data_IF_683843046797
#
_entry.id   IF_683843046797
#
_cell.length_a   1.000
_cell.length_b   1.000
_cell.length_c   1.000
_cell.angle_alpha   90.00
_cell.angle_beta   90.00
_cell.angle_gamma   90.00
#
_symmetry.space_group_name_H-M   'P 1'
#
loop_
_entity.id
_entity.type
_entity.pdbx_description
1 polymer ?
#
# COMPACT_ATOMS: atom_id res chain seq x y z
N UNK A 1 9.01 8.61 -25.08
CA UNK A 1 10.09 9.03 -24.35
C UNK A 1 11.00 7.62 -23.86
N UNK A 2 11.92 7.75 -22.58
CA UNK A 2 12.51 7.08 -22.27
C UNK A 2 11.51 6.32 -21.14
N UNK A 3 11.57 5.50 -20.48
CA UNK A 3 11.37 5.59 -19.07
C UNK A 3 11.23 6.19 -17.94
N UNK A 4 12.48 5.90 -17.84
CA UNK A 4 13.23 7.39 -16.66
C UNK A 4 12.94 8.38 -16.95
N UNK A 5 12.79 9.08 -18.38
CA UNK A 5 12.28 10.49 -18.98
C UNK A 5 10.89 10.46 -18.10
N UNK A 6 10.08 9.74 -18.32
CA UNK A 6 8.37 9.80 -17.70
C UNK A 6 8.28 9.84 -16.36
N UNK A 7 8.80 8.69 -15.68
CA UNK A 7 9.17 9.13 -14.02
C UNK A 7 9.79 10.12 -13.69
N UNK A 8 10.70 10.98 -14.17
CA UNK A 8 11.44 12.17 -14.29
C UNK A 8 10.41 13.21 -14.26
N UNK A 9 9.55 13.33 -15.34
CA UNK A 9 8.54 14.60 -15.75
C UNK A 9 7.22 14.02 -14.86
N UNK A 10 7.15 12.32 -14.43
CA UNK A 10 5.74 12.92 -13.55
C UNK A 10 6.15 12.80 -12.15
N UNK A 11 7.37 13.19 -11.70
CA UNK A 11 7.54 13.17 -10.27
C UNK A 11 7.72 14.93 -10.20
N UNK A 12 8.21 15.38 -11.24
CA UNK A 12 8.11 17.13 -11.43
C UNK A 12 6.62 17.39 -11.77
N UNK A 13 5.91 17.03 -12.12
CA UNK A 13 4.63 17.51 -12.38
C UNK A 13 3.88 17.32 -10.85
N UNK A 14 3.88 16.02 -10.50
CA UNK A 14 3.43 16.01 -8.69
C UNK A 14 4.32 17.41 -7.84
N UNK A 15 5.59 17.43 -8.23
CA UNK A 15 5.96 18.23 -7.52
C UNK A 15 5.52 19.62 -7.46
N UNK A 16 5.46 20.17 -8.61
CA UNK A 16 4.21 21.37 -8.80
C UNK A 16 2.58 21.37 -9.01
N UNK A 17 2.24 20.74 -8.84
CA UNK A 17 1.12 20.27 -7.86
C UNK A 17 0.92 21.01 -6.58
N UNK A 18 1.96 20.69 -5.59
CA UNK A 18 2.18 20.46 -4.55
C UNK A 18 2.63 21.24 -3.96
N UNK A 19 3.26 22.91 -5.24
CA UNK A 19 3.31 23.83 -5.08
C UNK A 19 2.20 24.75 -5.54
N UNK A 20 1.28 24.54 -5.59
CA UNK A 20 0.03 24.69 -5.97
C UNK A 20 0.40 25.60 -7.52
N UNK A 21 1.66 25.21 -8.40
CA UNK A 21 1.42 25.23 -9.85
C UNK A 21 0.79 24.50 -10.52
N UNK A 22 -0.16 24.81 -10.66
CA UNK A 22 -1.12 23.69 -11.53
C UNK A 22 -1.15 23.94 -12.91
N UNK A 23 -1.18 25.14 -13.65
CA UNK A 23 -0.55 24.84 -15.32
C UNK A 23 0.81 24.34 -15.51
N UNK A 24 1.53 24.75 -14.41
CA UNK A 24 3.29 23.60 -15.07
C UNK A 24 3.00 22.25 -14.58
N UNK A 25 1.87 21.89 -13.69
CA UNK A 25 1.78 20.40 -13.60
C UNK A 25 1.14 20.11 -14.73
N UNK A 26 0.22 20.63 -15.10
CA UNK A 26 -1.10 20.11 -16.61
C UNK A 26 0.18 20.14 -17.62
N UNK A 27 1.34 21.15 -17.98
CA UNK A 27 1.73 21.35 -18.82
C UNK A 27 3.04 19.60 -19.08
N UNK A 28 3.32 19.15 -17.55
CA UNK A 28 4.23 18.36 -17.27
C UNK A 28 3.63 17.55 -17.30
N UNK A 29 2.45 17.25 -16.74
CA UNK A 29 1.67 15.67 -16.83
C UNK A 29 1.03 15.28 -18.73
N UNK A 30 1.00 16.61 -20.13
CA UNK A 30 0.44 16.15 -21.39
C UNK A 30 1.99 15.74 -21.89
N UNK A 31 3.31 15.92 -21.80
CA UNK A 31 4.33 15.34 -22.25
C UNK A 31 4.28 14.17 -21.78
N UNK A 32 3.83 13.23 -21.06
CA UNK A 32 3.72 11.68 -20.56
C UNK A 32 3.11 11.31 -21.59
N UNK A 33 3.26 9.71 -21.95
CA UNK A 33 2.36 9.03 -22.20
C UNK A 33 0.97 8.75 -22.31
N UNK A 34 -0.05 8.78 -22.49
CA UNK A 34 -1.16 9.12 -22.14
C UNK A 34 -1.45 7.17 -21.99
N UNK A 35 -2.13 7.82 -20.03
CA UNK A 35 -2.38 6.74 -19.82
C UNK A 35 -3.61 7.18 -18.73
N UNK A 36 -4.93 5.55 -18.58
CA UNK A 36 -5.33 6.09 -17.32
C UNK A 36 -5.17 7.28 -16.33
N UNK A 37 -4.33 7.15 -15.69
CA UNK A 37 -3.33 7.44 -14.74
C UNK A 37 -3.08 8.95 -14.57
N UNK A 38 -2.29 9.30 -15.47
CA UNK A 38 -2.38 10.14 -16.38
C UNK A 38 -3.41 11.39 -16.28
N UNK A 39 -4.45 10.88 -17.17
CA UNK A 39 -5.70 11.41 -17.12
C UNK A 39 -6.94 11.94 -16.71
N UNK A 40 -6.51 10.53 -15.56
CA UNK A 40 -7.15 10.88 -14.17
C UNK A 40 -6.84 12.39 -13.12
N UNK A 41 -5.14 12.00 -13.06
CA UNK A 41 -4.93 13.41 -12.19
C UNK A 41 -4.73 14.57 -12.88
N UNK A 42 -4.47 14.58 -14.31
CA UNK A 42 -5.08 16.02 -15.02
C UNK A 42 -6.38 16.25 -14.97
N UNK A 43 -7.10 15.58 -14.88
CA UNK A 43 -8.76 15.80 -14.44
C UNK A 43 -9.12 15.82 -13.35
N UNK A 44 -8.61 15.69 -12.14
CA UNK A 44 -8.50 16.70 -10.63
C UNK A 44 -7.59 17.75 -10.56
N UNK A 45 -6.75 18.43 -11.31
CA UNK A 45 -6.49 19.56 -11.63
C UNK A 45 -6.94 20.20 -12.26
N UNK A 46 -7.33 19.72 -13.10
CA UNK A 46 -8.92 20.42 -13.45
C UNK A 46 -10.13 20.95 -12.97
N UNK A 47 -10.43 19.78 -12.24
CA UNK A 47 -11.45 20.02 -11.29
C UNK A 47 -11.21 21.15 -10.00
N UNK A 48 -10.00 21.06 -9.62
CA UNK A 48 -9.25 21.73 -8.31
C UNK A 48 -9.06 23.20 -9.35
N UNK A 49 -9.01 23.73 -10.44
CA UNK A 49 -9.30 24.90 -11.43
C UNK A 49 -10.35 25.40 -11.39
N UNK A 50 -11.52 24.52 -11.04
CA UNK A 50 -12.82 24.68 -11.48
C UNK A 50 -13.37 24.45 -13.07
N UNK A 51 -12.58 23.80 -13.66
CA UNK A 51 -12.61 23.84 -15.52
C UNK A 51 -13.27 22.39 -15.46
N UNK A 52 -14.68 22.37 -14.92
CA UNK A 52 -14.83 21.39 -15.01
C UNK A 52 -15.30 20.03 -16.37
N UNK A 53 -15.43 20.84 -17.26
CA UNK A 53 -15.15 20.70 -18.82
C UNK A 53 -14.20 19.48 -19.40
N UNK A 54 -12.98 20.50 -18.87
CA UNK A 54 -12.16 19.55 -19.40
C UNK A 54 -11.89 18.74 -18.14
N UNK A 55 -12.07 18.86 -17.20
CA UNK A 55 -11.68 17.50 -16.25
C UNK A 55 -12.79 16.04 -16.25
N UNK A 56 -14.15 16.45 -16.66
CA UNK A 56 -15.06 15.55 -17.51
C UNK A 56 -14.55 14.86 -19.01
N UNK A 57 -13.62 15.81 -19.90
CA UNK A 57 -13.31 15.34 -20.85
C UNK A 57 -11.79 14.39 -20.46
N UNK A 58 -11.16 14.68 -19.45
CA UNK A 58 -9.71 13.75 -19.09
C UNK A 58 -10.35 12.60 -18.39
N UNK A 59 -11.55 12.70 -18.04
CA UNK A 59 -11.89 11.29 -17.14
C UNK A 59 -12.87 10.29 -18.32
N UNK A 60 -13.10 11.04 -19.39
CA UNK A 60 -13.92 10.06 -20.09
C UNK A 60 -12.78 9.58 -21.25
N UNK A 61 -11.44 10.11 -21.35
CA UNK A 61 -10.37 9.85 -21.47
C UNK A 61 -9.87 8.60 -21.24
N UNK A 62 -9.78 9.09 -19.61
CA UNK A 62 -9.31 7.87 -18.81
C UNK A 62 -10.07 6.23 -18.89
N UNK A 63 -11.33 6.55 -18.67
CA UNK A 63 -12.52 5.42 -19.21
C UNK A 63 -12.22 4.66 -20.10
N UNK A 64 -11.82 5.51 -21.00
CA UNK A 64 -12.13 5.22 -22.66
C UNK A 64 -10.90 4.13 -23.26
N UNK A 65 -9.74 4.71 -22.02
CA UNK A 65 -8.14 3.44 -22.13
C UNK A 65 -8.49 2.22 -21.33
N UNK A 66 -9.69 2.10 -20.31
CA UNK A 66 -9.28 1.32 -19.88
C UNK A 66 -10.82 0.47 -19.73
N UNK A 67 -10.85 0.10 -20.90
CA UNK A 67 -12.29 0.08 -21.28
C UNK A 67 -13.45 -1.72 -19.85
N UNK A 68 -12.45 -2.00 -19.65
CA UNK A 68 -12.76 -3.14 -18.35
C UNK A 68 -12.43 -2.98 -16.82
N UNK A 69 -12.08 -1.62 -16.45
CA UNK A 69 -11.97 -1.07 -15.73
C UNK A 69 -11.18 -2.71 -13.98
N UNK A 70 -10.76 -3.15 -14.76
CA UNK A 70 -9.93 -4.32 -14.25
C UNK A 70 -8.78 -3.81 -13.09
N UNK A 71 -8.55 -3.46 -12.20
CA UNK A 71 -8.09 -3.15 -10.80
C UNK A 71 -6.16 -3.09 -11.81
N UNK A 72 -6.35 -2.28 -12.33
CA UNK A 72 -4.80 -1.88 -12.91
C UNK A 72 -4.00 -1.85 -11.88
N UNK A 73 -3.65 -3.21 -11.79
CA UNK A 73 -2.33 -3.50 -11.30
C UNK A 73 -0.79 -3.37 -12.29
N UNK A 74 -0.36 -2.05 -11.42
CA UNK A 74 0.56 -1.91 -11.92
C UNK A 74 2.22 -2.06 -11.46
N UNK A 75 1.86 -2.97 -10.51
CA UNK A 75 3.22 -3.90 -11.08
C UNK A 75 4.57 -3.97 -11.62
N UNK A 76 4.33 -4.41 -12.45
CA UNK A 76 5.08 -3.93 -13.72
C UNK A 76 6.09 -2.53 -13.75
N UNK A 77 5.36 -1.55 -13.33
CA UNK A 77 5.87 -0.56 -12.94
C UNK A 77 6.56 0.00 -11.43
N UNK A 78 6.44 -0.93 -10.89
CA UNK A 78 7.62 -0.61 -9.48
C UNK A 78 6.63 0.30 -8.46
N UNK A 79 5.30 0.69 -8.45
CA UNK A 79 4.64 1.57 -7.87
C UNK A 79 3.27 0.58 -7.01
N UNK A 80 3.17 0.30 -5.80
CA UNK A 80 2.57 0.19 -5.25
C UNK A 80 0.89 0.79 -5.05
N UNK A 81 0.60 1.28 -6.30
CA UNK A 81 -1.04 1.80 -6.10
C UNK A 81 -2.17 1.31 -7.46
N UNK A 82 -3.19 1.43 -6.61
CA UNK A 82 -4.00 0.87 -7.30
C UNK A 82 -5.16 1.60 -7.66
N UNK A 83 -4.95 2.26 -8.94
CA UNK A 83 -6.21 3.30 -9.22
C UNK A 83 -8.12 2.26 -9.44
N UNK A 84 -8.89 2.97 -8.58
CA UNK A 84 -10.00 2.00 -8.75
C UNK A 84 -11.04 2.91 -9.54
N UNK A 85 -12.20 2.06 -10.70
CA UNK A 85 -12.50 2.61 -11.55
C UNK A 85 -13.97 3.67 -11.02
N UNK A 86 -14.48 3.09 -9.52
CA UNK A 86 -14.97 3.65 -8.84
C UNK A 86 -14.90 5.16 -8.33
N UNK A 87 -13.42 5.18 -8.21
CA UNK A 87 -12.98 6.37 -7.95
C UNK A 87 -13.11 7.80 -8.91
N UNK A 88 -12.20 7.10 -10.37
CA UNK A 88 -12.96 7.73 -11.70
C UNK A 88 -13.95 8.39 -11.61
N UNK A 89 -14.38 7.60 -11.86
CA UNK A 89 -16.68 7.73 -11.97
C UNK A 89 -17.02 8.72 -10.91
N UNK A 90 -16.67 8.48 -9.68
CA UNK A 90 -17.03 9.47 -8.68
C UNK A 90 -16.42 10.89 -9.01
N UNK A 91 -15.81 10.93 -9.03
CA UNK A 91 -14.93 12.28 -9.64
C UNK A 91 -15.39 12.99 -10.37
N UNK A 92 -15.49 11.98 -11.79
CA UNK A 92 -16.56 12.31 -13.14
C UNK A 92 -18.03 12.49 -12.56
N UNK A 93 -18.64 12.17 -11.81
CA UNK A 93 -20.11 12.22 -11.01
C UNK A 93 -19.94 13.69 -10.64
N UNK A 94 -19.21 14.01 -9.35
CA UNK A 94 -18.99 15.20 -8.94
C UNK A 94 -18.79 16.18 -9.71
N UNK A 95 -17.88 16.44 -10.89
CA UNK A 95 -17.85 17.54 -11.70
C UNK A 95 -18.31 17.41 -12.72
N UNK A 96 -19.56 16.86 -12.96
CA UNK A 96 -20.57 16.66 -13.46
C UNK A 96 -21.96 17.59 -12.62
N UNK A 97 -21.45 17.43 -11.78
CA UNK A 97 -22.63 18.16 -10.64
C UNK A 97 -22.19 19.65 -10.60
N UNK A 98 -21.43 19.94 -10.57
CA UNK A 98 -20.72 21.30 -10.77
C UNK A 98 -20.77 22.26 -12.09
N UNK A 99 -21.29 21.00 -13.27
CA UNK A 99 -22.01 21.76 -14.56
C UNK A 99 -23.41 21.89 -14.22
N UNK A 100 -23.84 21.51 -13.30
CA UNK A 100 -25.66 21.31 -13.02
C UNK A 100 -26.11 20.05 -14.37
N UNK A 101 -25.19 19.20 -14.47
CA UNK A 101 -25.81 17.99 -14.94
C UNK A 101 -26.14 17.06 -14.40
N UNK A 102 -26.79 16.87 -13.15
CA UNK A 102 -27.34 16.52 -12.37
C UNK A 102 -27.81 15.09 -12.97
N UNK A 103 -28.60 14.84 -14.06
CA UNK A 103 -29.30 13.39 -14.35
C UNK A 103 -27.51 12.70 -15.39
N UNK A 104 -26.79 13.05 -15.95
CA UNK A 104 -25.72 12.49 -16.17
C UNK A 104 -24.57 12.26 -15.12
N UNK A 105 -24.43 13.35 -14.14
CA UNK A 105 -23.85 12.78 -12.41
C UNK A 105 -24.68 11.51 -11.64
N UNK A 106 -25.88 11.57 -12.02
CA UNK A 106 -26.11 9.98 -10.94
C UNK A 106 -26.20 8.94 -11.82
N UNK A 107 -25.99 8.83 -13.06
CA UNK A 107 -25.50 7.91 -13.81
C UNK A 107 -23.96 7.33 -13.60
N UNK A 108 -23.05 8.54 -13.25
CA UNK A 108 -21.69 7.83 -13.29
C UNK A 108 -21.51 7.51 -11.66
N UNK A 109 -22.44 8.03 -10.96
CA UNK A 109 -21.95 7.80 -9.38
C UNK A 109 -23.14 6.08 -8.97
N UNK A 110 -24.15 6.32 -9.53
CA UNK A 110 -24.68 4.61 -9.84
C UNK A 110 -23.40 3.50 -10.60
N UNK A 111 -22.86 3.89 -11.61
CA UNK A 111 -21.82 2.96 -12.08
C UNK A 111 -20.75 2.88 -11.21
N UNK A 112 -20.36 3.70 -10.75
CA UNK A 112 -19.30 4.04 -9.55
C UNK A 112 -19.55 3.07 -8.49
N UNK A 113 -21.09 2.49 -8.51
CA UNK A 113 -21.76 1.80 -7.05
C UNK A 113 -21.61 0.83 -7.46
N UNK A 114 -22.13 0.25 -8.63
CA UNK A 114 -22.40 -0.90 -9.38
C UNK A 114 -20.85 -2.21 -9.86
N UNK A 115 -19.83 -1.00 -10.26
CA UNK A 115 -18.88 -1.66 -10.20
C UNK A 115 -17.99 -2.51 -9.21
N UNK A 116 -18.62 -2.41 -7.96
CA UNK A 116 -18.47 -2.77 -7.14
C UNK A 116 -19.36 -4.08 -6.38
N UNK A 117 -20.48 -4.21 -6.78
CA UNK A 117 -21.32 -5.38 -6.45
C UNK A 117 -21.70 -6.44 -7.66
N UNK A 118 -21.42 -6.83 -8.92
CA UNK A 118 -21.72 -7.95 -9.56
C UNK A 118 -21.06 -8.79 -9.82
N UNK A 119 -19.90 -9.45 -8.67
CA UNK A 119 -18.85 -10.30 -9.17
C UNK A 119 -19.49 -10.92 -7.59
N UNK A 120 -19.64 -12.00 -7.66
CA UNK A 120 -19.74 -12.83 -6.14
C UNK A 120 -18.26 -13.11 -5.25
N UNK A 121 -18.40 -12.33 -4.29
CA UNK A 121 -17.17 -11.77 -3.47
C UNK A 121 -15.97 -13.36 -3.46
N UNK A 122 -14.87 -13.11 -4.27
CA UNK A 122 -13.96 -14.12 -3.67
C UNK A 122 -13.77 -14.33 -2.56
N UNK A 123 -14.00 -15.32 -1.93
CA UNK A 123 -13.77 -15.78 -0.24
C UNK A 123 -12.28 -16.47 -0.09
N UNK A 124 -11.62 -15.97 0.84
CA UNK A 124 -10.51 -16.26 1.06
C UNK A 124 -9.93 -17.49 1.79
N UNK A 125 -11.02 -18.03 1.73
CA UNK A 125 -11.32 -20.00 2.36
C UNK A 125 -10.57 -19.95 3.60
N UNK A 126 -10.55 -21.13 3.93
CA UNK A 126 -9.78 -21.50 5.69
C UNK A 126 -8.24 -20.94 5.90
N UNK A 127 -7.95 -20.25 6.94
CA UNK A 127 -9.30 -20.27 8.34
C UNK A 127 -10.00 -18.98 8.14
N UNK A 128 -10.30 -18.20 7.16
CA UNK A 128 -11.26 -17.18 7.24
C UNK A 128 -12.40 -17.28 6.51
N UNK A 129 -12.97 -17.99 6.44
CA UNK A 129 -14.37 -18.61 6.43
C UNK A 129 -15.30 -18.91 7.16
N UNK A 130 -15.09 -18.25 8.54
CA UNK A 130 -15.87 -18.63 9.78
C UNK A 130 -17.46 -18.23 9.52
N UNK A 131 -18.23 -18.97 9.96
CA UNK A 131 -19.74 -19.06 9.89
C UNK A 131 -20.38 -18.04 10.69
N UNK A 132 -19.78 -17.76 11.77
CA UNK A 132 -19.74 -17.30 13.07
C UNK A 132 -18.65 -15.44 13.26
N UNK A 133 -18.45 -15.44 11.78
CA UNK A 133 -17.86 -14.33 11.80
C UNK A 133 -18.61 -12.95 12.23
N UNK A 134 -18.20 -11.57 12.69
CA UNK A 134 -18.91 -10.83 12.93
C UNK A 134 -18.45 -9.72 11.73
N UNK A 135 -17.49 -9.68 11.34
CA UNK A 135 -16.94 -8.55 10.05
C UNK A 135 -16.32 -9.63 9.08
N UNK A 136 -16.93 -8.63 7.59
CA UNK A 136 -15.69 -9.04 6.52
C UNK A 136 -14.59 -7.84 6.42
N UNK A 137 -13.60 -8.37 6.26
CA UNK A 137 -12.20 -7.41 5.67
C UNK A 137 -12.32 -7.41 4.12
N UNK A 138 -12.28 -7.12 3.34
CA UNK A 138 -12.44 -6.97 1.83
C UNK A 138 -10.72 -6.50 1.09
N UNK A 139 -9.73 -7.29 0.85
CA UNK A 139 -8.64 -6.72 0.57
C UNK A 139 -8.88 -5.54 -0.99
N UNK A 140 -7.98 -5.35 -1.23
CA UNK A 140 -7.74 -4.00 -2.34
C UNK A 140 -7.70 -4.84 -3.33
N UNK A 141 -7.91 -6.16 -3.66
CA UNK A 141 -7.79 -6.95 -4.47
C UNK A 141 -9.06 -7.90 -4.84
N UNK A 142 -10.28 -7.17 -4.03
CA UNK A 142 -11.09 -7.76 -3.52
C UNK A 142 -11.93 -9.39 -3.18
N UNK A 143 -10.43 -9.84 -2.27
CA UNK A 143 -10.88 -10.87 -1.13
C UNK A 143 -11.06 -10.85 -0.20
N UNK A 144 -12.67 -11.37 0.39
CA UNK A 144 -13.47 -11.29 1.49
C UNK A 144 -12.91 -12.29 2.74
N UNK A 145 -12.21 -11.79 3.66
CA UNK A 145 -11.87 -12.71 5.02
C UNK A 145 -12.94 -12.47 5.85
N UNK A 146 -13.83 -13.58 6.51
CA UNK A 146 -14.53 -13.88 7.32
C UNK A 146 -13.80 -13.52 8.72
N UNK A 147 -14.33 -12.83 9.51
CA UNK A 147 -12.98 -12.16 10.78
C UNK A 147 -13.97 -12.17 11.85
N UNK A 148 -13.31 -11.87 13.02
CA UNK A 148 -14.14 -11.62 14.12
C UNK A 148 -13.34 -10.38 14.82
N UNK A 149 -14.34 -9.22 15.22
CA UNK A 149 -13.45 -8.29 15.71
C UNK A 149 -13.01 -8.18 16.87
N UNK A 150 -13.44 -9.22 18.11
CA UNK A 150 -12.59 -9.40 18.78
C UNK A 150 -11.13 -9.51 18.92
N UNK A 151 -10.67 -10.48 18.15
CA UNK A 151 -9.40 -11.21 17.74
C UNK A 151 -8.78 -9.94 17.55
N UNK A 152 -9.33 -9.44 16.48
CA UNK A 152 -8.74 -7.96 15.79
C UNK A 152 -8.39 -7.09 16.52
N UNK A 153 -9.00 -6.50 17.69
CA UNK A 153 -9.20 -5.90 18.58
C UNK A 153 -8.38 -6.31 19.67
N UNK A 154 -8.03 -7.27 20.32
CA UNK A 154 -6.95 -7.88 20.99
C UNK A 154 -5.30 -7.66 20.51
N UNK A 155 -5.42 -7.55 19.36
CA UNK A 155 -4.19 -7.87 18.68
C UNK A 155 -3.38 -6.23 18.23
N UNK A 156 -4.38 -5.43 17.59
CA UNK A 156 -4.38 -4.17 17.38
C UNK A 156 -5.27 -3.51 17.70
N UNK A 157 -4.15 -2.17 18.14
CA UNK A 157 -4.78 -1.12 18.75
C UNK A 157 -5.67 -0.26 17.76
N UNK A 158 -5.48 0.01 16.42
CA UNK A 158 -6.12 0.20 15.23
C UNK A 158 -7.65 -0.25 14.85
N UNK A 159 -7.51 -1.24 15.13
CA UNK A 159 -8.78 -2.47 14.98
C UNK A 159 -9.90 -1.94 16.34
N UNK A 160 -9.09 -1.93 17.50
CA UNK A 160 -9.62 -1.94 18.97
C UNK A 160 -10.29 -0.16 18.94
N UNK A 161 -9.85 0.66 18.09
CA UNK A 161 -10.28 2.01 18.31
C UNK A 161 -11.56 2.20 16.96
N UNK A 162 -10.69 1.99 15.66
CA UNK A 162 -11.92 1.89 14.71
C UNK A 162 -13.50 1.02 15.24
N UNK A 163 -13.00 0.08 15.63
CA UNK A 163 -14.58 -1.00 16.06
C UNK A 163 -15.55 -0.22 17.66
N UNK A 164 -14.55 0.83 18.21
CA UNK A 164 -15.26 1.36 19.32
C UNK A 164 -16.43 2.83 18.49
N UNK A 165 -15.99 2.78 17.10
CA UNK A 165 -16.72 4.41 17.04
C UNK A 165 -18.25 4.04 16.63
N UNK A 166 -18.86 5.05 17.34
CA UNK A 166 -20.76 5.08 17.17
C UNK A 166 -20.65 4.76 15.77
N UNK A 167 -21.01 3.91 14.77
CA UNK A 167 -21.42 3.43 13.73
C UNK A 167 -22.87 4.23 13.27
N UNK A 168 -23.16 5.27 12.68
CA UNK A 168 -24.32 5.59 11.72
C UNK A 168 -25.61 4.74 11.88
N UNK A 169 -26.26 5.08 12.72
CA UNK A 169 -27.89 3.64 12.75
C UNK A 169 -28.32 4.02 11.41
N UNK A 170 -28.11 3.12 10.63
CA UNK A 170 -28.85 2.43 9.78
C UNK A 170 -30.49 3.12 9.21
N UNK A 171 -30.63 4.06 8.32
CA UNK A 171 -31.76 4.61 8.53
C UNK A 171 -32.75 3.31 7.76
N UNK A 172 -33.83 2.63 8.22
CA UNK A 172 -34.97 2.05 7.45
C UNK A 172 -34.66 1.01 6.47
N UNK A 173 -34.45 -0.18 7.60
CA UNK A 173 -35.00 -1.51 7.84
C UNK A 173 -34.16 -2.49 8.38
N UNK A 174 -35.32 -3.55 8.78
CA UNK A 174 -35.00 -4.23 10.27
C UNK A 174 -33.54 -5.35 9.15
N UNK A 175 -32.38 -5.00 9.81
CA UNK A 175 -31.39 -5.80 9.27
C UNK A 175 -31.58 -7.34 9.58
N UNK A 176 -31.68 -7.89 8.45
CA UNK A 176 -31.98 -9.18 8.32
C UNK A 176 -30.37 -9.90 9.03
N UNK A 177 -30.41 -11.40 9.53
CA UNK A 177 -28.97 -11.68 10.14
C UNK A 177 -27.70 -11.86 8.97
N UNK A 178 -27.90 -11.01 7.85
CA UNK A 178 -27.03 -11.72 6.80
C UNK A 178 -25.94 -10.53 6.38
N UNK A 179 -26.54 -9.20 6.19
CA UNK A 179 -25.41 -7.97 5.67
C UNK A 179 -24.55 -7.77 7.04
N UNK A 180 -23.24 -8.38 7.37
CA UNK A 180 -22.27 -8.21 7.91
C UNK A 180 -21.81 -7.56 7.63
N UNK A 181 -21.03 -6.10 8.43
CA UNK A 181 -20.59 -4.85 8.10
C UNK A 181 -18.63 -5.35 7.37
N UNK A 182 -18.91 -4.85 6.06
CA UNK A 182 -17.68 -5.15 4.47
C UNK A 182 -16.30 -3.67 5.42
N UNK A 183 -15.37 -4.27 5.44
CA UNK A 183 -14.57 -3.23 5.67
C UNK A 183 -13.64 -3.11 4.23
N UNK A 184 -13.21 -1.65 3.72
CA UNK A 184 -12.47 -2.68 2.64
C UNK A 184 -11.09 -1.77 2.86
N UNK A 185 -10.31 -2.68 2.66
CA UNK A 185 -8.34 -2.32 3.47
C UNK A 185 -7.65 -2.43 1.95
N UNK A 186 -6.45 -1.36 2.67
CA UNK A 186 -5.82 -1.15 1.73
C UNK A 186 -4.67 -2.25 1.23
N UNK A 187 -4.67 -3.01 1.81
CA UNK A 187 -3.48 -4.51 2.09
C UNK A 187 -4.28 -5.40 0.59
N UNK A 188 -3.64 -6.07 0.17
CA UNK A 188 -4.04 -7.04 -0.99
C UNK A 188 -4.42 -8.31 -0.18
N UNK A 189 -4.43 -9.54 -0.73
CA UNK A 189 -4.99 -11.01 0.18
C UNK A 189 -3.59 -11.27 0.31
N UNK A 190 -2.90 -11.46 -0.01
CA UNK A 190 -1.65 -11.96 0.70
C UNK A 190 -0.91 -11.09 1.82
N UNK A 191 -0.72 -10.05 1.68
CA UNK A 191 -0.61 -8.89 2.65
C UNK A 191 -1.59 -9.01 3.97
N UNK A 192 -2.67 -8.91 3.63
CA UNK A 192 -4.26 -8.84 4.62
C UNK A 192 -3.75 -10.35 5.52
N UNK A 193 -3.26 -11.46 4.93
CA UNK A 193 -2.90 -13.06 5.27
C UNK A 193 -2.16 -12.68 6.32
N UNK A 194 -0.59 -12.09 5.64
CA UNK A 194 -0.04 -12.00 7.03
C UNK A 194 -0.49 -11.33 8.09
N UNK A 195 -0.96 -9.78 8.17
CA UNK A 195 -1.82 -9.47 9.43
C UNK A 195 -2.57 -10.46 9.96
N UNK A 196 -3.60 -11.12 9.43
CA UNK A 196 -4.42 -12.16 10.38
C UNK A 196 -3.69 -12.89 10.53
N UNK A 197 -3.00 -13.21 10.36
CA UNK A 197 -1.77 -14.17 10.92
C UNK A 197 -1.02 -14.04 12.17
N UNK A 198 -1.39 -13.05 12.68
CA UNK A 198 -0.59 -12.34 14.16
C UNK A 198 -2.15 -12.42 15.10
N UNK A 199 -3.29 -12.36 14.29
CA UNK A 199 -4.58 -12.51 15.14
C UNK A 199 -5.00 -13.44 15.23
N UNK A 200 -4.85 -14.47 14.80
CA UNK A 200 -5.45 -15.84 14.41
C UNK A 200 -4.35 -17.06 15.01
N UNK A 201 -4.47 -17.93 15.97
CA UNK A 201 -3.77 -18.77 16.25
C UNK A 201 -3.64 -19.82 14.84
N UNK A 202 -4.79 -19.96 14.39
CA UNK A 202 -4.45 -21.30 13.39
C UNK A 202 -3.40 -20.36 12.20
N UNK A 203 -3.52 -19.08 12.34
CA UNK A 203 -2.89 -17.76 11.20
C UNK A 203 -1.48 -19.14 11.23
N UNK A 204 -1.35 -19.48 10.10
CA UNK A 204 0.26 -20.69 9.79
C UNK A 204 1.09 -19.78 10.35
N UNK A 205 1.77 -20.64 11.54
CA UNK A 205 3.38 -20.51 12.16
C UNK A 205 3.99 -20.56 10.71
N UNK A 206 4.24 -19.60 9.58
CA UNK A 206 5.98 -19.70 8.83
C UNK A 206 6.17 -19.53 9.58
N UNK A 207 7.90 -20.20 8.97
CA UNK A 207 9.60 -20.00 9.45
C UNK A 207 9.68 -18.31 8.64
N UNK A 208 9.33 -17.21 9.25
CA UNK A 208 9.40 -15.80 8.54
C UNK A 208 10.47 -15.74 7.67
N UNK A 209 10.70 -16.13 6.58
CA UNK A 209 11.73 -15.32 5.56
C UNK A 209 12.12 -14.16 5.90
N UNK A 210 12.79 -13.98 5.83
CA UNK A 210 13.58 -12.50 6.47
C UNK A 210 12.96 -11.13 5.30
N UNK A 211 12.40 -11.62 3.86
CA UNK A 211 11.87 -10.54 3.29
C UNK A 211 10.72 -10.42 4.05
N UNK A 212 9.28 -11.48 4.40
CA UNK A 212 8.73 -11.39 5.15
C UNK A 212 8.33 -10.86 6.52
N UNK A 213 9.60 -10.76 7.19
CA UNK A 213 9.61 -9.81 8.25
C UNK A 213 9.82 -8.51 7.92
N UNK A 214 10.34 -8.02 6.88
CA UNK A 214 10.29 -6.71 6.40
C UNK A 214 8.67 -6.16 6.30
N UNK A 215 7.50 -6.98 5.56
CA UNK A 215 6.47 -6.76 5.50
C UNK A 215 5.61 -6.58 6.50
N UNK A 216 5.91 -7.88 7.61
CA UNK A 216 5.38 -7.97 8.75
C UNK A 216 5.55 -6.48 9.58
N UNK A 217 6.86 -6.11 9.66
CA UNK A 217 7.12 -5.06 10.71
C UNK A 217 6.87 -3.66 10.50
N UNK A 218 6.52 -3.82 8.92
CA UNK A 218 5.30 -2.52 8.04
C UNK A 218 4.04 -2.64 8.73
N UNK A 219 3.27 -3.85 8.94
CA UNK A 219 1.77 -4.12 9.16
C UNK A 219 1.76 -3.98 10.53
N UNK A 220 2.48 -4.37 11.75
CA UNK A 220 2.78 -4.14 12.81
C UNK A 220 2.71 -2.86 13.21
N UNK A 221 3.48 -1.80 12.41
CA UNK A 221 4.07 -0.62 12.79
C UNK A 221 2.46 0.47 12.29
N UNK A 222 1.77 -0.01 11.02
CA UNK A 222 0.71 0.25 10.82
C UNK A 222 -0.59 0.12 11.58
N UNK A 223 -0.58 -1.00 12.16
CA UNK A 223 -2.27 -1.75 13.19
C UNK A 223 -1.29 -1.63 14.46
N UNK A 224 -0.47 -0.71 14.67
CA UNK A 224 -0.40 -0.73 16.24
C UNK A 224 -0.28 -2.07 16.82
N UNK A 225 0.58 -2.89 16.58
CA UNK A 225 0.81 -4.30 17.60
C UNK A 225 2.06 -4.57 18.04
N UNK A 226 2.10 -3.90 19.39
CA UNK A 226 3.46 -4.09 20.17
C UNK A 226 3.93 -5.14 20.80
N UNK A 227 3.28 -6.28 20.97
CA UNK A 227 3.42 -7.52 21.51
C UNK A 227 4.46 -8.38 19.97
N UNK A 228 3.90 -8.00 19.05
CA UNK A 228 4.01 -8.82 17.49
C UNK A 228 5.49 -8.05 17.22
N UNK A 229 5.60 -6.70 17.23
CA UNK A 229 6.57 -5.83 16.93
C UNK A 229 7.54 -6.34 17.71
N UNK A 230 7.35 -7.21 18.95
CA UNK A 230 9.24 -7.05 19.63
C UNK A 230 9.63 -8.57 19.56
N UNK A 231 7.93 -9.36 18.92
CA UNK A 231 8.62 -11.14 18.79
C UNK A 231 9.28 -10.59 17.20
N UNK A 232 8.26 -9.59 16.39
CA UNK A 232 9.44 -10.10 14.98
C UNK A 232 10.81 -9.23 15.25
N UNK A 233 11.14 -8.44 15.84
CA UNK A 233 12.98 -8.10 16.69
C UNK A 233 13.31 -9.17 17.31
N UNK A 234 12.57 -10.07 17.76
CA UNK A 234 13.32 -11.10 18.41
C UNK A 234 13.99 -12.08 17.26
N UNK A 235 12.84 -12.17 16.30
CA UNK A 235 13.28 -13.07 15.21
C UNK A 235 14.01 -12.71 14.12
N UNK A 236 14.22 -11.13 14.17
CA UNK A 236 15.05 -10.62 12.90
C UNK A 236 16.58 -10.56 13.91
N UNK A 237 16.91 -10.49 14.79
CA UNK A 237 17.62 -10.75 15.54
C UNK A 237 18.57 -12.04 15.24
N UNK A 238 17.47 -13.28 15.34
CA UNK A 238 18.15 -14.31 15.02
C UNK A 238 18.87 -14.81 13.56
N UNK A 239 18.58 -13.44 12.69
CA UNK A 239 18.99 -14.16 11.41
C UNK A 239 20.68 -12.77 11.22
N UNK A 240 20.91 -12.35 12.46
CA UNK A 240 22.40 -11.62 12.41
C UNK A 240 23.42 -12.29 12.06
N UNK A 241 23.60 -13.56 12.61
CA UNK A 241 24.98 -14.29 12.46
C UNK A 241 24.83 -14.68 10.98
N UNK A 242 23.98 -15.16 10.41
CA UNK A 242 23.00 -15.39 8.59
C UNK A 242 23.68 -14.19 7.66
N UNK A 243 22.86 -13.10 7.88
CA UNK A 243 22.63 -12.10 7.05
C UNK A 243 22.48 -10.93 7.09
N UNK A 244 23.58 -10.81 8.17
CA UNK A 244 23.75 -9.50 8.89
C UNK A 244 23.46 -8.18 7.78
N UNK A 245 24.01 -7.83 6.96
CA UNK A 245 23.59 -6.43 6.16
C UNK A 245 21.97 -6.38 5.57
N UNK A 246 21.24 -7.37 5.47
CA UNK A 246 20.11 -7.19 5.03
C UNK A 246 19.28 -6.75 6.15
N UNK A 247 19.88 -7.37 7.55
CA UNK A 247 19.25 -7.07 8.72
C UNK A 247 19.40 -5.59 8.98
N UNK A 248 20.90 -5.30 8.93
CA UNK A 248 21.17 -4.21 9.37
C UNK A 248 20.02 -3.13 8.18
N UNK A 249 19.81 -3.20 7.13
CA UNK A 249 18.92 -2.64 6.26
C UNK A 249 17.45 -2.44 6.24
N UNK A 250 17.09 -3.64 7.07
CA UNK A 250 15.67 -3.81 7.91
C UNK A 250 15.26 -2.58 9.33
N UNK A 251 16.49 -2.95 9.94
CA UNK A 251 16.94 -2.46 11.18
C UNK A 251 17.11 -0.80 11.15
N UNK A 252 17.65 -0.67 10.42
CA UNK A 252 17.71 1.10 9.74
C UNK A 252 16.46 1.78 9.39
N UNK A 253 16.38 0.82 8.28
CA UNK A 253 14.64 1.41 7.79
C UNK A 253 13.49 1.46 8.71
N UNK A 254 13.14 0.65 10.02
CA UNK A 254 12.38 0.44 11.11
C UNK A 254 13.08 0.93 12.61
N UNK A 255 14.00 2.15 12.10
CA UNK A 255 14.63 2.96 13.48
C UNK A 255 14.86 1.78 14.60
N UNK A 256 15.62 0.39 14.44
CA UNK A 256 16.04 -0.16 15.74
C UNK A 256 17.33 0.09 15.62
N UNK A 257 17.66 0.79 16.26
CA UNK A 257 19.02 1.00 16.47
C UNK A 257 19.88 0.37 17.36
N UNK A 258 19.41 -1.01 18.42
CA UNK A 258 20.35 -2.33 19.13
C UNK A 258 20.22 -3.13 18.18
N UNK A 259 19.18 -3.31 17.22
CA UNK A 259 19.63 -4.19 15.90
C UNK A 259 20.43 -3.91 14.81
N UNK A 260 20.36 -3.07 14.92
CA UNK A 260 21.26 -2.37 13.58
C UNK A 260 22.68 -2.21 14.15
N UNK A 261 23.15 -2.15 14.84
CA UNK A 261 24.47 -1.98 15.47
C UNK A 261 24.71 -3.24 15.74
N UNK A 262 23.82 -4.25 16.31
CA UNK A 262 24.23 -5.90 16.10
C UNK A 262 24.58 -6.25 15.10
N UNK A 263 23.80 -6.12 14.00
CA UNK A 263 23.85 -6.33 12.69
C UNK A 263 25.31 -5.96 11.62
N UNK A 264 25.96 -4.60 11.84
CA UNK A 264 26.25 -3.58 11.56
C UNK A 264 28.23 -4.48 12.62
N UNK A 265 27.71 -4.88 13.74
CA UNK A 265 29.44 -5.86 13.97
C UNK A 265 29.39 -7.10 13.42
N UNK A 266 28.00 -7.87 13.16
CA UNK A 266 28.23 -8.94 12.80
C UNK A 266 28.90 -9.19 11.48
N UNK A 267 27.81 -8.08 10.27
CA UNK A 267 28.71 -7.80 9.11
C UNK A 267 30.93 -7.72 8.81
N UNK A 268 31.20 -7.03 10.11
CA UNK A 268 32.41 -6.67 9.84
C UNK A 268 32.86 -8.24 10.20
N UNK A 269 32.77 -9.49 10.47
CA UNK A 269 33.30 -10.75 10.57
C UNK A 269 33.47 -10.98 9.15
N UNK A 270 32.91 -11.25 7.81
CA UNK A 270 32.74 -11.40 6.74
C UNK A 270 32.03 -10.43 5.85
N UNK A 271 32.49 -9.72 5.35
CA UNK A 271 32.60 -8.09 5.10
C UNK A 271 31.74 -8.54 3.20
N UNK A 272 30.63 -8.20 3.06
CA UNK A 272 30.51 -8.48 1.68
C UNK A 272 30.50 -7.59 0.58
N UNK A 273 31.21 -6.44 0.75
CA UNK A 273 31.15 -6.09 -0.31
C UNK A 273 32.68 -6.21 -0.48
N UNK A 274 33.35 -6.76 0.39
CA UNK A 274 35.06 -7.34 -0.48
C UNK A 274 34.79 -9.00 -1.31
N UNK A 275 33.55 -9.23 -1.60
CA UNK A 275 33.35 -10.63 -2.07
C UNK A 275 32.45 -10.50 -3.16
N UNK A 276 31.54 -9.41 -3.18
CA UNK A 276 30.40 -9.10 -4.00
C UNK A 276 30.04 -7.82 -4.60
N UNK A 277 30.99 -6.80 -4.93
CA UNK A 277 31.06 -6.00 -6.02
C UNK A 277 29.90 -5.96 -7.21
N UNK A 278 30.80 -7.27 -7.86
CA UNK A 278 29.88 -8.13 -9.11
C UNK A 278 28.78 -8.06 -9.18
N UNK A 279 27.78 -8.35 -7.74
CA UNK A 279 26.39 -8.68 -7.69
C UNK A 279 25.48 -7.48 -7.51
N UNK A 280 23.96 -7.82 -7.67
CA UNK A 280 23.52 -6.63 -7.12
C UNK A 280 23.01 -6.40 -5.70
N UNK A 281 22.87 -5.38 -5.46
CA UNK A 281 22.91 -5.35 -3.94
C UNK A 281 21.09 -5.42 -3.09
N UNK A 282 21.63 -6.25 -1.94
CA UNK A 282 20.03 -6.79 -1.29
C UNK A 282 19.12 -5.94 -1.42
N UNK A 283 17.98 -6.38 -2.17
CA UNK A 283 16.80 -5.30 -1.90
C UNK A 283 16.17 -4.31 -0.90
N UNK A 284 16.74 -5.05 0.44
CA UNK A 284 16.43 -4.58 1.65
C UNK A 284 16.64 -2.90 1.86
N UNK A 285 18.41 -2.58 1.21
CA UNK A 285 18.61 -1.72 0.80
C UNK A 285 18.21 -0.70 -0.04
N UNK A 286 17.33 -0.66 -1.08
CA UNK A 286 16.52 0.45 -1.74
C UNK A 286 15.73 1.05 -0.89
N UNK A 287 15.67 0.56 0.93
CA UNK A 287 14.67 1.50 1.77
C UNK A 287 15.31 2.22 2.54
N UNK A 288 17.05 2.08 2.21
CA UNK A 288 17.59 2.72 3.45
C UNK A 288 18.60 4.08 2.80
N UNK A 289 18.81 5.75 3.20
CA UNK A 289 19.31 6.10 2.71
C UNK A 289 20.72 5.99 1.95
N UNK A 290 21.69 6.33 1.29
CA UNK A 290 22.92 6.21 0.63
C UNK A 290 24.11 6.35 1.89
N UNK A 291 23.54 7.36 2.51
CA UNK A 291 24.20 7.68 4.43
C UNK A 291 24.45 6.26 5.41
N UNK A 292 22.93 5.18 5.18
CA UNK A 292 23.33 4.58 6.14
C UNK A 292 24.28 3.31 5.77
N UNK A 293 24.23 3.22 4.53
CA UNK A 293 25.08 2.44 3.27
C UNK A 293 26.58 2.78 3.82
N UNK A 294 26.95 4.05 3.89
CA UNK A 294 28.06 5.03 3.72
C UNK A 294 29.03 4.79 5.32
N UNK A 295 27.64 4.78 5.94
CA UNK A 295 28.14 4.51 7.70
C UNK A 295 28.36 2.96 8.05
N UNK A 296 27.95 1.66 7.14
CA UNK A 296 28.05 0.35 7.59
C UNK A 296 29.56 0.28 7.08
N UNK A 297 29.31 0.46 5.40
CA UNK A 297 31.11 0.47 4.84
C UNK A 297 32.05 0.79 5.39
N UNK A 298 32.36 2.34 5.88
CA UNK A 298 33.01 2.89 6.66
C UNK A 298 33.14 2.48 7.67
N UNK A 299 32.98 1.94 8.88
CA UNK A 299 33.21 1.51 9.87
C UNK A 299 33.44 -0.34 10.14
N UNK A 300 33.14 -0.59 8.24
CA UNK A 300 33.88 -1.77 7.77
C UNK A 300 35.50 -1.64 7.42
N UNK A 301 35.77 -0.32 6.73
CA UNK A 301 37.04 -0.28 6.19
C UNK A 301 37.90 0.27 7.41
N UNK A 302 37.73 0.83 8.55
CA UNK A 302 38.42 1.00 9.60
C UNK A 302 38.94 -0.27 10.33
N UNK A 303 38.06 -1.25 10.07
CA UNK A 303 38.63 -2.42 11.01
C UNK A 303 39.55 -3.33 10.13
N UNK A 304 39.32 -3.63 8.97
CA UNK A 304 40.27 -3.96 7.81
C UNK A 304 41.59 -3.46 7.76
N UNK A 305 41.96 -2.14 8.09
CA UNK A 305 43.47 -1.52 7.48
C UNK A 305 43.95 -1.49 9.38
N UNK A 306 44.72 -2.47 9.87
CA UNK A 306 45.84 -2.80 10.74
C UNK A 306 47.05 -1.82 10.25
N UNK A 307 46.77 -1.25 11.22
CA UNK A 307 48.47 -0.19 11.64
C UNK A 307 49.39 -1.03 11.10
#
# INVERSE_FOLDING_TARGET
MSLKAELEAWAAALKAYDEEDFEKSLDLFSTIADSSKILTNMGLIYATLGEHEAAVEQFNAATGLDQYLAVANYTQLGLSFTLHSSEVLFNKGLSLIYLGSSRRAVLELEDASVHDSDQEPVMAGVPYLDDDADIVLRSSDGVHFHVHKLLLSKCSLVFADMFSLPQPKPSGKESTREERPVIQMAEDQHTLRLLLGFCYPAGVATVHLLKDIRVELGLTKKYQMPQTWKRLKSDLLMHVSTEPEKVFAISWSFEMKDVAVAAAKQSLHNPWFEQSLEGPAPPEFDYIPATAMYKLVSISACVLRPQ
#
